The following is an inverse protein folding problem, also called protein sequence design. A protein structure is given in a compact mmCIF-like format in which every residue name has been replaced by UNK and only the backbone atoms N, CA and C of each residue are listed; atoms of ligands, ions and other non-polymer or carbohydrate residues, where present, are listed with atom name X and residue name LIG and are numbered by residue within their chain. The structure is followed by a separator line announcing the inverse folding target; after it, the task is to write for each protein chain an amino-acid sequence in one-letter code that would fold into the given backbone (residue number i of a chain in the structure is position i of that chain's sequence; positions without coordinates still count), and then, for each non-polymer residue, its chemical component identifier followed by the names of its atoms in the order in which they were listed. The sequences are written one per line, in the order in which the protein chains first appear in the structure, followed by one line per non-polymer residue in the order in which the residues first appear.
data_IF_368725199804
#
_entry.id   IF_368725199804
#
_cell.length_a   1.000
_cell.length_b   1.000
_cell.length_c   1.000
_cell.angle_alpha   90.00
_cell.angle_beta   90.00
_cell.angle_gamma   90.00
#
_symmetry.space_group_name_H-M   'P 1'
#
loop_
_entity.id
_entity.type
_entity.pdbx_description
1 polymer ?
#
# COMPACT_ATOMS: atom_id res chain seq x y z
N UNK A 1 46.74 22.97 117.58
CA UNK A 1 47.65 22.16 117.71
C UNK A 1 47.59 20.48 116.86
N UNK A 2 49.22 19.66 116.76
CA UNK A 2 48.88 18.88 115.70
C UNK A 2 47.71 17.98 115.56
N UNK A 3 47.60 17.82 116.58
CA UNK A 3 46.19 16.28 116.11
C UNK A 3 44.77 17.31 115.65
N UNK A 4 44.69 18.23 115.37
CA UNK A 4 43.41 18.69 114.71
C UNK A 4 43.55 19.16 113.08
N UNK A 5 45.23 19.38 113.09
CA UNK A 5 45.57 19.24 111.48
C UNK A 5 45.75 17.73 111.59
N UNK A 6 45.88 17.02 112.04
CA UNK A 6 46.15 15.48 111.75
C UNK A 6 44.42 14.85 110.48
N UNK A 7 43.61 15.21 112.32
CA UNK A 7 41.85 15.38 111.74
C UNK A 7 41.28 16.08 110.20
N UNK A 8 42.14 16.61 110.12
CA UNK A 8 41.34 18.08 109.14
C UNK A 8 42.51 17.21 107.77
N UNK A 9 43.54 16.71 107.58
CA UNK A 9 44.19 15.68 106.74
C UNK A 9 43.12 14.32 106.27
N UNK A 10 42.76 14.20 107.38
CA UNK A 10 42.04 12.15 107.47
C UNK A 10 40.71 12.98 106.29
N UNK A 11 39.86 14.03 107.18
CA UNK A 11 39.04 14.05 106.24
C UNK A 11 39.26 14.62 104.99
N UNK A 12 39.86 15.53 104.66
CA UNK A 12 40.04 15.71 103.35
C UNK A 12 40.82 14.12 102.38
N UNK A 13 41.65 13.94 102.82
CA UNK A 13 41.78 12.15 102.16
C UNK A 13 40.28 11.55 101.99
N UNK A 14 39.37 11.09 103.16
CA UNK A 14 38.37 10.51 102.94
C UNK A 14 37.45 11.17 101.69
N UNK A 15 37.23 13.13 101.63
CA UNK A 15 36.68 13.66 100.63
C UNK A 15 37.30 13.26 99.31
N UNK A 16 38.62 13.34 98.61
CA UNK A 16 39.13 12.73 97.64
C UNK A 16 38.93 11.44 97.66
N UNK A 17 39.12 10.26 98.48
CA UNK A 17 38.67 9.04 98.21
C UNK A 17 37.42 9.12 97.41
N UNK A 18 36.35 9.43 98.01
CA UNK A 18 34.93 9.84 97.62
C UNK A 18 34.92 10.64 96.09
N UNK A 19 35.45 11.50 96.12
CA UNK A 19 35.61 12.08 94.87
C UNK A 19 36.25 11.58 93.78
N UNK A 20 37.31 10.80 93.90
CA UNK A 20 38.05 9.78 93.35
C UNK A 20 37.61 8.66 92.81
N UNK A 21 36.36 8.11 93.78
CA UNK A 21 35.12 6.68 92.96
C UNK A 21 34.42 7.55 92.10
N UNK A 22 33.46 8.73 92.85
CA UNK A 22 32.95 9.46 91.85
C UNK A 22 33.18 9.07 90.35
N UNK A 23 34.40 10.26 89.96
CA UNK A 23 34.78 10.18 88.74
C UNK A 23 35.02 8.90 87.88
N UNK A 24 35.46 8.06 88.85
CA UNK A 24 35.51 6.58 88.15
C UNK A 24 34.37 6.41 87.63
N UNK A 25 33.16 6.37 88.26
CA UNK A 25 32.14 5.53 88.12
C UNK A 25 31.25 6.81 86.77
N UNK A 26 32.18 7.87 86.64
CA UNK A 26 31.10 8.14 85.71
C UNK A 26 32.15 8.42 84.31
N UNK A 27 33.48 8.23 84.37
CA UNK A 27 34.43 7.77 83.35
C UNK A 27 33.67 6.38 82.37
N UNK A 28 33.40 4.97 83.46
CA UNK A 28 32.83 3.98 82.98
C UNK A 28 31.45 4.25 82.83
N UNK A 29 30.92 5.14 82.93
CA UNK A 29 29.24 5.63 82.15
C UNK A 29 29.52 5.75 81.30
N UNK A 30 30.59 6.94 81.05
CA UNK A 30 30.97 7.81 79.63
C UNK A 30 31.55 6.99 78.86
N UNK A 31 32.48 5.90 79.13
CA UNK A 31 33.26 4.73 78.33
C UNK A 31 31.96 3.68 77.44
N UNK A 32 31.13 3.83 78.27
CA UNK A 32 30.24 2.59 78.05
C UNK A 32 29.22 2.92 76.97
N UNK A 33 28.73 4.34 77.23
CA UNK A 33 27.75 5.51 76.69
C UNK A 33 28.50 5.68 74.94
N UNK A 34 29.89 6.03 74.90
CA UNK A 34 30.66 6.37 73.88
C UNK A 34 30.72 5.08 72.74
N UNK A 35 30.89 4.23 73.66
CA UNK A 35 30.96 2.39 72.90
C UNK A 35 29.54 1.98 72.43
N UNK A 36 28.38 2.52 72.71
CA UNK A 36 27.10 2.51 72.53
C UNK A 36 27.19 3.45 71.11
N UNK A 37 27.62 4.64 71.13
CA UNK A 37 27.11 5.14 70.40
C UNK A 37 28.32 5.13 68.79
N UNK A 38 29.41 4.75 69.15
CA UNK A 38 30.37 4.14 68.11
C UNK A 38 29.67 3.07 67.42
N UNK A 39 28.78 2.06 68.15
CA UNK A 39 28.57 0.64 67.60
C UNK A 39 27.05 0.94 66.49
N UNK A 40 26.48 2.08 66.99
CA UNK A 40 25.50 2.67 66.42
C UNK A 40 26.06 3.69 65.10
N UNK A 41 27.14 4.62 65.11
CA UNK A 41 27.47 5.56 63.91
C UNK A 41 27.74 4.33 63.06
N UNK A 42 28.46 3.23 63.62
CA UNK A 42 29.39 1.94 62.31
C UNK A 42 27.54 1.50 61.50
N UNK A 43 27.17 1.19 62.40
CA UNK A 43 25.55 0.42 61.72
C UNK A 43 25.09 1.83 60.68
N UNK A 44 24.80 2.85 61.11
CA UNK A 44 23.99 4.00 60.13
C UNK A 44 25.18 4.17 59.22
N UNK A 45 26.42 4.02 59.18
CA UNK A 45 27.43 4.09 58.15
C UNK A 45 27.65 3.30 57.01
N UNK A 46 27.24 1.70 57.37
CA UNK A 46 27.25 0.74 56.48
C UNK A 46 25.98 0.67 55.43
N UNK A 47 24.73 1.21 56.88
CA UNK A 47 23.25 1.12 55.71
C UNK A 47 23.23 2.80 55.20
N UNK A 48 23.78 3.52 54.96
CA UNK A 48 24.07 5.14 54.23
C UNK A 48 25.13 4.25 53.04
N UNK A 49 25.93 3.47 53.09
CA UNK A 49 27.21 2.97 52.04
C UNK A 49 25.63 1.64 51.08
N UNK A 50 24.82 1.18 51.78
CA UNK A 50 24.03 -0.09 50.82
C UNK A 50 22.97 0.98 49.74
N UNK A 51 22.90 2.52 50.94
CA UNK A 51 21.28 2.76 49.96
C UNK A 51 22.02 3.57 48.76
N UNK A 52 23.13 4.53 49.51
CA UNK A 52 24.04 5.10 48.66
C UNK A 52 24.13 4.18 47.13
N UNK A 53 25.02 3.11 47.21
CA UNK A 53 25.29 2.02 46.31
C UNK A 53 23.84 1.67 45.30
N UNK A 54 22.78 0.95 46.40
CA UNK A 54 21.45 1.39 44.80
C UNK A 54 21.11 2.69 44.37
N UNK A 55 21.12 3.58 45.13
CA UNK A 55 20.81 4.65 43.77
C UNK A 55 21.37 4.82 42.94
N UNK A 56 22.84 4.52 42.75
CA UNK A 56 23.72 4.67 41.77
C UNK A 56 23.44 3.62 40.83
N UNK A 57 22.95 2.20 41.45
CA UNK A 57 22.74 1.45 40.51
C UNK A 57 21.37 1.78 39.64
N UNK A 58 20.24 2.31 40.72
CA UNK A 58 19.32 3.08 39.77
C UNK A 58 18.79 3.86 39.11
N UNK A 59 20.16 4.88 39.17
CA UNK A 59 20.26 5.93 38.49
C UNK A 59 21.16 5.69 37.17
N UNK A 60 21.67 4.29 36.82
CA UNK A 60 22.59 4.13 35.92
C UNK A 60 21.34 3.18 34.76
N UNK A 61 20.06 2.27 35.45
CA UNK A 61 19.50 1.89 34.81
C UNK A 61 18.56 2.97 34.23
N UNK A 62 18.27 3.85 34.78
CA UNK A 62 17.05 4.83 34.59
C UNK A 62 18.01 5.47 33.38
N UNK A 63 19.38 5.78 33.25
CA UNK A 63 19.40 6.31 31.91
C UNK A 63 19.94 5.58 30.97
N UNK A 64 20.44 3.99 30.72
CA UNK A 64 20.05 3.15 30.05
C UNK A 64 18.51 3.16 29.06
N UNK A 65 17.55 3.00 30.20
CA UNK A 65 15.98 2.62 30.17
C UNK A 65 15.97 4.09 29.10
N UNK A 66 16.10 5.28 29.48
CA UNK A 66 16.15 6.40 28.92
C UNK A 66 16.62 6.76 27.65
N UNK A 67 17.96 5.97 27.14
CA UNK A 67 18.31 5.93 25.94
C UNK A 67 17.81 5.02 25.49
N UNK A 68 16.85 3.82 25.47
CA UNK A 68 16.63 3.12 24.70
C UNK A 68 15.29 3.06 24.56
N UNK A 69 14.60 4.23 25.40
CA UNK A 69 13.24 4.45 25.14
C UNK A 69 13.18 6.20 23.94
N UNK A 70 14.44 6.86 23.59
CA UNK A 70 14.88 7.58 22.47
C UNK A 70 14.96 6.66 21.41
N UNK A 71 16.13 5.92 21.55
CA UNK A 71 16.27 4.83 20.22
C UNK A 71 14.62 4.74 19.96
N UNK A 72 14.17 3.95 20.58
CA UNK A 72 12.72 3.41 20.09
C UNK A 72 11.88 4.65 19.20
N UNK A 73 11.65 5.71 20.32
CA UNK A 73 10.97 6.57 20.01
C UNK A 73 11.27 7.48 18.31
N UNK A 74 12.37 7.64 18.00
CA UNK A 74 12.82 7.32 16.78
C UNK A 74 12.65 6.22 15.37
N UNK A 75 12.62 4.96 15.73
CA UNK A 75 12.34 3.97 14.99
C UNK A 75 10.99 3.96 14.62
N UNK A 76 10.06 4.35 15.61
CA UNK A 76 8.20 4.41 15.67
C UNK A 76 8.16 5.26 14.31
N UNK A 77 8.79 6.83 14.91
CA UNK A 77 8.97 7.88 13.61
C UNK A 77 8.99 7.69 12.28
N UNK A 78 10.53 6.83 12.49
CA UNK A 78 11.22 6.19 10.78
C UNK A 78 9.81 5.18 9.94
N UNK A 79 9.05 4.29 10.98
CA UNK A 79 8.60 3.70 10.39
C UNK A 79 7.18 3.84 10.56
N UNK A 80 6.50 4.73 11.15
CA UNK A 80 5.08 5.20 10.53
C UNK A 80 5.26 6.24 9.62
N UNK A 81 6.11 7.23 9.86
CA UNK A 81 6.14 7.84 7.91
C UNK A 81 6.41 6.90 6.74
N UNK A 82 7.32 6.08 7.01
CA UNK A 82 7.30 4.13 5.50
C UNK A 82 5.96 4.24 5.67
N UNK A 83 5.21 4.22 6.83
CA UNK A 83 3.79 3.29 6.83
C UNK A 83 2.89 4.31 6.06
N UNK A 84 2.40 5.58 6.61
CA UNK A 84 2.05 7.11 5.16
C UNK A 84 2.24 7.00 4.42
N UNK A 85 3.31 6.82 3.65
CA UNK A 85 4.03 7.06 2.41
C UNK A 85 3.47 5.72 1.66
N UNK A 86 3.57 4.56 2.37
CA UNK A 86 3.03 3.72 1.17
C UNK A 86 1.90 3.37 1.55
N UNK A 87 1.00 3.94 2.17
CA UNK A 87 -0.15 4.19 2.26
C UNK A 87 -0.91 5.10 1.31
N UNK A 88 -0.52 5.88 1.26
CA UNK A 88 -0.35 7.37 0.05
C UNK A 88 -0.50 6.83 -1.31
N UNK A 89 0.89 6.14 -1.18
CA UNK A 89 0.61 5.31 -2.90
C UNK A 89 -0.05 4.10 -3.13
N UNK A 90 -0.52 3.57 -2.29
CA UNK A 90 -0.99 2.33 -2.17
C UNK A 90 -2.73 2.80 -2.73
N UNK A 91 -3.18 4.07 -1.94
CA UNK A 91 -4.36 4.50 -2.03
C UNK A 91 -4.58 5.19 -3.71
N UNK A 92 -3.30 5.74 -3.92
CA UNK A 92 -3.07 6.62 -5.40
C UNK A 92 -3.37 5.21 -6.57
N UNK A 93 -2.51 4.08 -5.96
CA UNK A 93 -2.89 3.32 -7.28
C UNK A 93 -3.97 2.38 -7.36
N UNK A 94 -5.00 2.35 -6.28
CA UNK A 94 -6.05 1.70 -6.38
C UNK A 94 -6.73 2.83 -6.57
N UNK A 95 -7.28 3.85 -6.38
CA UNK A 95 -7.92 5.20 -6.95
C UNK A 95 -7.86 4.92 -8.77
N UNK A 96 -6.56 4.84 -9.16
CA UNK A 96 -6.21 4.84 -10.58
C UNK A 96 -6.68 3.45 -11.44
N UNK A 97 -6.79 2.39 -10.61
CA UNK A 97 -6.86 1.37 -11.01
C UNK A 97 -8.50 1.10 -11.12
N UNK A 98 -9.33 1.53 -10.02
CA UNK A 98 -10.77 1.79 -10.40
C UNK A 98 -10.89 2.87 -11.24
N UNK A 99 -10.16 4.10 -11.76
CA UNK A 99 -10.78 4.12 -12.41
C UNK A 99 -10.51 3.99 -14.21
N UNK A 100 -8.90 3.24 -13.94
CA UNK A 100 -9.48 2.38 -15.09
C UNK A 100 -10.43 1.59 -16.01
N UNK A 101 -10.60 0.86 -14.49
CA UNK A 101 -11.88 -0.01 -14.62
C UNK A 101 -12.88 0.41 -15.19
N UNK A 102 -13.01 1.51 -14.35
CA UNK A 102 -14.69 2.53 -14.78
C UNK A 102 -14.70 2.88 -16.63
N UNK A 103 -13.52 3.01 -16.72
CA UNK A 103 -13.49 3.70 -18.06
C UNK A 103 -13.84 2.47 -18.67
N UNK A 104 -13.16 1.46 -19.02
CA UNK A 104 -12.84 -0.23 -19.76
C UNK A 104 -14.46 -0.40 -19.49
N UNK A 105 -14.79 -0.39 -18.46
CA UNK A 105 -16.40 -1.84 -17.99
C UNK A 105 -17.24 -0.75 -18.27
N UNK A 106 -17.55 0.77 -18.66
CA UNK A 106 -18.45 1.85 -18.21
C UNK A 106 -18.48 2.09 -19.79
N UNK A 107 -17.53 1.73 -20.21
CA UNK A 107 -17.88 2.38 -22.08
C UNK A 107 -17.75 3.98 -21.78
N UNK A 108 -16.80 4.46 -21.37
CA UNK A 108 -17.17 6.39 -20.87
C UNK A 108 -15.90 6.87 -22.39
N UNK A 109 -15.19 6.08 -22.53
CA UNK A 109 -15.06 6.65 -24.14
C UNK A 109 -15.19 6.94 -25.05
N UNK A 110 -16.92 5.51 -24.96
CA UNK A 110 -17.86 5.98 -26.35
C UNK A 110 -18.84 6.95 -26.45
N UNK A 111 -19.59 7.20 -27.28
CA UNK A 111 -21.01 7.72 -27.43
C UNK A 111 -22.07 7.27 -26.33
N UNK A 112 -22.56 7.94 -26.08
CA UNK A 112 -23.95 7.63 -25.29
C UNK A 112 -25.11 7.26 -25.14
N UNK A 113 -25.15 6.65 -26.60
CA UNK A 113 -26.06 5.90 -27.04
C UNK A 113 -25.44 4.37 -27.10
N UNK A 114 -24.10 4.30 -26.89
CA UNK A 114 -23.13 3.03 -27.42
C UNK A 114 -23.16 2.56 -25.19
N UNK A 115 -22.81 3.49 -25.24
CA UNK A 115 -22.88 3.30 -23.28
C UNK A 115 -24.54 2.97 -22.73
N UNK A 116 -25.42 3.17 -23.34
CA UNK A 116 -26.69 3.56 -22.52
C UNK A 116 -26.91 1.76 -23.63
N UNK A 117 -26.76 1.20 -24.27
CA UNK A 117 -26.62 0.02 -24.77
C UNK A 117 -26.32 -0.82 -24.12
N UNK A 118 -25.04 -0.69 -24.30
CA UNK A 118 -24.25 -1.64 -23.32
C UNK A 118 -24.33 -1.98 -21.58
N UNK A 119 -24.97 -0.88 -20.84
CA UNK A 119 -26.19 -0.75 -19.56
C UNK A 119 -26.94 -1.77 -20.16
N UNK A 120 -27.60 -2.86 -20.86
CA UNK A 120 -28.16 -3.69 -20.78
C UNK A 120 -27.97 -4.76 -20.86
N UNK A 121 -26.27 -5.10 -20.92
CA UNK A 121 -25.80 -6.29 -21.71
C UNK A 121 -26.03 -7.57 -20.49
N UNK A 122 -26.29 -7.25 -19.16
CA UNK A 122 -26.55 -8.18 -18.01
C UNK A 122 -28.03 -8.81 -18.39
N UNK A 123 -28.63 -7.98 -19.37
CA UNK A 123 -30.48 -8.14 -19.09
C UNK A 123 -30.85 -8.70 -20.43
N UNK A 124 -30.42 -8.23 -21.41
CA UNK A 124 -30.25 -8.69 -22.78
C UNK A 124 -29.18 -9.79 -23.48
N UNK A 125 -29.40 -11.19 -23.18
CA UNK A 125 -28.00 -12.14 -23.46
C UNK A 125 -27.58 -12.12 -24.69
N UNK A 126 -28.39 -11.56 -25.77
CA UNK A 126 -28.00 -11.71 -27.42
C UNK A 126 -27.60 -10.16 -27.30
N UNK A 127 -26.86 -9.43 -26.79
CA UNK A 127 -26.50 -8.23 -26.53
C UNK A 127 -24.73 -8.59 -26.42
N UNK A 128 -24.06 -8.96 -27.04
CA UNK A 128 -22.55 -9.75 -27.15
C UNK A 128 -21.46 -8.80 -26.82
N UNK A 129 -21.34 -7.48 -27.56
CA UNK A 129 -20.37 -6.45 -26.81
C UNK A 129 -20.18 -5.24 -28.02
N UNK A 130 -19.50 -4.20 -27.87
CA UNK A 130 -18.78 -3.70 -29.25
C UNK A 130 -17.51 -4.53 -29.64
N UNK A 131 -17.16 -3.66 -31.25
CA UNK A 131 -16.42 -4.71 -31.83
C UNK A 131 -14.74 -4.88 -31.47
N UNK A 132 -14.83 -3.82 -30.33
CA UNK A 132 -13.27 -3.58 -29.90
C UNK A 132 -13.37 -4.64 -28.57
N UNK A 133 -14.58 -4.99 -27.89
CA UNK A 133 -14.27 -5.79 -27.06
C UNK A 133 -14.63 -7.50 -27.76
N UNK A 134 -14.58 -8.19 -28.74
CA UNK A 134 -14.30 -8.87 -29.58
C UNK A 134 -13.57 -9.20 -30.25
N UNK A 135 -12.63 -8.15 -30.77
CA UNK A 135 -10.85 -8.64 -31.04
C UNK A 135 -9.70 -8.02 -30.85
N UNK A 136 -9.08 -9.08 -29.88
CA UNK A 136 -8.04 -8.86 -29.75
C UNK A 136 -6.93 -9.09 -30.62
N UNK A 137 -6.10 -8.14 -30.51
CA UNK A 137 -4.92 -7.75 -31.53
C UNK A 137 -3.37 -8.03 -30.89
N UNK A 138 -2.49 -8.38 -31.57
CA UNK A 138 -0.95 -8.23 -30.86
C UNK A 138 -0.84 -6.74 -30.75
N UNK A 139 0.15 -6.38 -29.87
CA UNK A 139 0.70 -4.70 -29.48
C UNK A 139 1.37 -4.19 -31.06
N UNK A 140 1.88 -4.98 -31.72
CA UNK A 140 2.61 -5.13 -32.99
C UNK A 140 2.11 -4.38 -33.84
N UNK A 141 0.43 -4.80 -34.61
CA UNK A 141 -0.62 -4.44 -34.71
C UNK A 141 -1.68 -3.80 -34.47
N UNK A 142 -1.18 -3.23 -33.46
CA UNK A 142 -2.55 -2.85 -32.92
C UNK A 142 -3.18 -1.42 -33.73
N UNK A 143 -2.09 -0.29 -33.80
CA UNK A 143 -2.69 0.71 -34.59
C UNK A 143 -3.16 0.48 -35.99
N UNK A 144 -2.47 -0.85 -36.96
CA UNK A 144 -2.95 -0.57 -38.41
C UNK A 144 -3.98 -1.65 -38.26
N UNK A 145 -4.51 -2.51 -36.97
CA UNK A 145 -5.76 -3.17 -36.80
C UNK A 145 -6.85 -2.32 -36.61
N UNK A 146 -6.74 -1.00 -35.33
CA UNK A 146 -7.50 -0.02 -35.26
C UNK A 146 -7.69 0.54 -36.22
N UNK A 147 -6.72 1.60 -37.06
CA UNK A 147 -6.83 2.25 -38.08
C UNK A 147 -7.78 1.39 -39.74
N UNK A 148 -7.81 0.25 -39.50
CA UNK A 148 -8.17 -0.62 -40.47
C UNK A 148 -9.82 -0.97 -39.90
N UNK A 149 -10.03 -0.77 -38.32
CA UNK A 149 -11.44 -0.90 -37.77
C UNK A 149 -12.49 0.98 -38.32
N UNK A 150 -11.64 1.52 -38.12
CA UNK A 150 -11.38 3.01 -38.11
C UNK A 150 -12.99 3.25 -37.14
N UNK A 151 -14.29 3.79 -37.35
CA UNK A 151 -15.53 3.66 -36.64
C UNK A 151 -16.28 2.70 -36.18
N UNK A 152 -15.99 1.62 -37.40
CA UNK A 152 -16.42 0.23 -37.02
C UNK A 152 -15.89 -0.57 -35.84
N UNK A 153 -14.98 0.05 -34.77
CA UNK A 153 -14.38 -0.36 -33.34
C UNK A 153 -15.64 -0.29 -32.37
N UNK A 154 -16.47 0.82 -32.50
CA UNK A 154 -17.85 1.09 -31.63
C UNK A 154 -18.50 0.34 -31.76
N UNK A 155 -19.18 -0.21 -33.16
CA UNK A 155 -20.07 -0.74 -33.65
C UNK A 155 -20.77 -2.44 -32.55
N UNK A 156 -21.89 -2.30 -32.32
CA UNK A 156 -22.64 -2.86 -31.08
C UNK A 156 -22.61 -4.24 -32.11
N UNK A 157 -22.55 -5.64 -31.47
CA UNK A 157 -22.48 -6.82 -31.92
C UNK A 157 -23.30 -7.01 -31.29
N UNK A 158 -24.57 -7.75 -31.98
CA UNK A 158 -25.79 -8.55 -31.41
C UNK A 158 -25.65 -10.29 -32.18
N UNK A 159 -26.68 -11.01 -31.04
CA UNK A 159 -26.49 -12.48 -31.44
C UNK A 159 -27.47 -12.84 -32.93
N UNK A 160 -28.51 -12.02 -33.00
CA UNK A 160 -29.39 -11.96 -33.73
C UNK A 160 -29.70 -10.21 -33.88
N UNK A 161 -30.72 -10.32 -35.14
CA UNK A 161 -32.07 -8.85 -36.11
C UNK A 161 -32.68 -8.66 -34.73
N UNK A 162 -33.57 -9.25 -33.95
CA UNK A 162 -34.32 -9.01 -32.98
C UNK A 162 -33.83 -8.38 -31.76
N UNK A 163 -32.63 -8.88 -31.49
CA UNK A 163 -31.73 -8.05 -30.39
C UNK A 163 -31.45 -6.98 -30.77
N UNK A 164 -31.26 -7.06 -31.65
CA UNK A 164 -30.89 -5.36 -32.54
C UNK A 164 -32.00 -4.36 -32.50
N UNK A 165 -33.29 -4.93 -33.08
CA UNK A 165 -33.99 -4.65 -33.12
C UNK A 165 -34.67 -4.44 -31.78
N UNK A 166 -35.09 -4.78 -30.71
CA UNK A 166 -34.74 -4.09 -29.31
C UNK A 166 -34.56 -2.60 -28.61
N UNK A 167 -33.06 -3.26 -29.21
CA UNK A 167 -32.42 -1.90 -28.32
C UNK A 167 -32.20 -0.90 -29.54
N UNK A 168 -32.17 -0.68 -30.94
CA UNK A 168 -32.79 0.25 -31.50
C UNK A 168 -33.68 1.12 -31.22
N UNK A 169 -35.05 0.45 -30.78
CA UNK A 169 -36.04 0.23 -30.19
C UNK A 169 -36.09 1.61 -28.93
N UNK A 170 -35.37 0.75 -27.54
CA UNK A 170 -34.34 1.29 -26.57
C UNK A 170 -34.05 2.57 -26.80
N UNK A 171 -33.09 3.06 -27.47
CA UNK A 171 -32.16 3.78 -27.90
C UNK A 171 -33.38 4.78 -28.66
N UNK A 172 -34.66 4.79 -29.61
CA UNK A 172 -35.47 5.71 -30.09
C UNK A 172 -36.35 6.05 -28.96
N UNK A 173 -36.66 5.39 -27.82
CA UNK A 173 -37.93 5.68 -27.14
C UNK A 173 -37.47 6.66 -25.94
N UNK A 174 -35.94 6.30 -25.70
CA UNK A 174 -35.69 6.97 -24.74
C UNK A 174 -34.60 8.05 -25.06
N UNK A 175 -34.58 8.71 -26.84
CA UNK A 175 -34.12 9.80 -27.34
C UNK A 175 -32.12 9.15 -27.38
N UNK A 176 -31.96 8.59 -26.97
CA UNK A 176 -30.42 8.39 -26.38
C UNK A 176 -29.66 8.27 -27.82
N UNK A 177 -29.77 8.81 -28.29
CA UNK A 177 -28.75 9.10 -30.12
C UNK A 177 -29.21 7.91 -31.07
N UNK A 178 -27.80 7.56 -31.83
CA UNK A 178 -28.06 6.75 -32.65
C UNK A 178 -26.69 5.36 -32.46
N UNK A 179 -26.72 4.09 -32.75
CA UNK A 179 -25.64 3.55 -32.68
C UNK A 179 -25.65 2.55 -34.02
N UNK A 180 -24.89 1.71 -34.34
CA UNK A 180 -24.78 1.06 -35.40
C UNK A 180 -24.74 -0.65 -34.70
N UNK A 181 -25.54 -1.51 -35.25
CA UNK A 181 -25.32 -2.78 -34.68
C UNK A 181 -24.95 -3.81 -35.95
N UNK A 182 -24.20 -4.61 -35.65
CA UNK A 182 -23.80 -6.14 -36.20
C UNK A 182 -24.33 -7.49 -36.18
N UNK A 183 -25.73 -7.62 -36.38
CA UNK A 183 -26.52 -8.66 -35.94
C UNK A 183 -25.44 -9.85 -36.62
N UNK A 184 -25.00 -11.10 -35.88
CA UNK A 184 -23.98 -11.95 -36.06
C UNK A 184 -25.18 -13.03 -37.34
N UNK A 185 -25.88 -12.82 -36.86
CA UNK A 185 -26.63 -13.95 -38.30
C UNK A 185 -27.15 -12.96 -39.63
N UNK A 186 -27.13 -11.85 -39.74
CA UNK A 186 -26.90 -11.18 -41.01
C UNK A 186 -25.93 -10.92 -41.33
N UNK A 187 -24.59 -10.93 -40.89
CA UNK A 187 -23.32 -10.65 -41.40
C UNK A 187 -22.80 -12.34 -42.32
N UNK A 188 -22.28 -12.02 -43.46
CA UNK A 188 -21.23 -12.75 -44.17
C UNK A 188 -20.27 -12.38 -44.74
N UNK A 189 -19.56 -13.35 -44.15
CA UNK A 189 -18.19 -13.07 -44.75
C UNK A 189 -17.48 -12.25 -45.91
N UNK A 190 -17.01 -11.39 -46.23
CA UNK A 190 -16.54 -11.08 -47.39
C UNK A 190 -15.61 -11.46 -48.38
N UNK A 191 -15.42 -12.15 -49.77
CA UNK A 191 -15.19 -13.33 -50.28
C UNK A 191 -13.81 -12.99 -50.34
N UNK A 192 -12.87 -11.85 -49.69
CA UNK A 192 -11.83 -11.55 -49.23
C UNK A 192 -11.28 -10.43 -50.50
N UNK A 193 -9.56 -10.80 -50.66
CA UNK A 193 -9.01 -9.46 -51.37
C UNK A 193 -9.31 -9.50 -53.51
N UNK A 194 -9.56 -8.73 -53.53
CA UNK A 194 -9.80 -8.87 -54.96
C UNK A 194 -8.69 -9.45 -55.81
N UNK A 195 -7.79 -9.14 -55.60
CA UNK A 195 -6.24 -9.15 -56.48
C UNK A 195 -5.41 -9.92 -55.12
N UNK A 196 -5.75 -11.65 -55.32
CA UNK A 196 -4.83 -12.53 -54.67
C UNK A 196 -3.35 -12.15 -54.86
N UNK A 197 -2.70 -11.72 -55.61
CA UNK A 197 -1.57 -11.33 -56.21
C UNK A 197 -1.00 -10.71 -55.21
N UNK A 198 -1.69 -9.44 -54.54
CA UNK A 198 -1.07 -8.29 -54.08
C UNK A 198 -0.31 -8.97 -52.67
N UNK A 199 -0.98 -10.49 -51.84
CA UNK A 199 -0.48 -11.44 -50.64
C UNK A 199 0.93 -11.66 -51.33
N UNK A 200 1.36 -11.42 -52.39
CA UNK A 200 2.46 -12.17 -51.91
C UNK A 200 3.61 -10.57 -52.98
N UNK A 201 3.26 -9.67 -52.51
CA UNK A 201 4.04 -8.44 -52.67
C UNK A 201 5.12 -8.01 -52.01
N UNK A 202 6.00 -7.21 -52.04
CA UNK A 202 7.55 -7.06 -50.97
C UNK A 202 6.51 -6.26 -49.88
N UNK A 203 6.73 -6.44 -48.10
CA UNK A 203 6.36 -5.66 -47.30
C UNK A 203 4.76 -5.94 -46.87
N UNK A 204 4.38 -7.03 -47.45
CA UNK A 204 2.81 -7.21 -47.23
C UNK A 204 3.01 -8.61 -45.68
N UNK A 205 2.12 -7.81 -44.92
CA UNK A 205 2.45 -8.91 -43.64
C UNK A 205 1.36 -9.76 -43.57
N UNK A 206 0.09 -9.44 -44.32
CA UNK A 206 -0.94 -9.96 -44.36
C UNK A 206 -2.41 -9.59 -44.31
N UNK A 207 -3.58 -10.20 -44.33
CA UNK A 207 -4.87 -9.51 -44.74
C UNK A 207 -5.17 -9.36 -42.96
N UNK A 208 -6.08 -8.31 -43.00
CA UNK A 208 -6.35 -7.90 -41.32
C UNK A 208 -6.36 -8.57 -40.20
N UNK A 209 -7.83 -9.54 -41.06
CA UNK A 209 -8.41 -10.62 -40.50
C UNK A 209 -7.52 -11.42 -39.93
N UNK A 210 -6.45 -12.16 -40.23
CA UNK A 210 -5.79 -12.73 -40.03
C UNK A 210 -4.72 -12.82 -38.63
N UNK A 211 -4.44 -11.60 -38.12
CA UNK A 211 -3.74 -10.74 -37.51
C UNK A 211 -4.28 -10.16 -36.18
N UNK A 212 -5.91 -10.91 -36.32
CA UNK A 212 -6.30 -10.83 -35.24
C UNK A 212 -6.89 -11.55 -34.71
N UNK A 213 -6.80 -12.10 -33.11
CA UNK A 213 -7.48 -13.59 -32.44
C UNK A 213 -8.94 -12.77 -32.23
N UNK A 214 -9.82 -14.18 -32.20
CA UNK A 214 -11.27 -13.84 -32.39
C UNK A 214 -11.77 -15.28 -31.70
N UNK A 215 -12.65 -15.47 -31.23
CA UNK A 215 -13.78 -16.55 -30.58
C UNK A 215 -14.02 -17.34 -32.28
N UNK A 216 -14.00 -18.70 -32.23
CA UNK A 216 -14.86 -18.87 -33.49
C UNK A 216 -16.14 -18.46 -34.05
N UNK A 217 -17.05 -17.83 -33.17
CA UNK A 217 -18.43 -18.08 -33.27
C UNK A 217 -18.34 -16.28 -34.13
N UNK A 218 -17.18 -15.56 -33.40
CA UNK A 218 -17.03 -14.17 -34.14
C UNK A 218 -15.84 -14.43 -35.32
N UNK A 219 -15.06 -15.63 -36.33
CA UNK A 219 -14.68 -15.30 -37.55
C UNK A 219 -15.66 -14.39 -38.17
N UNK A 220 -16.86 -14.86 -38.80
CA UNK A 220 -17.35 -14.16 -40.26
C UNK A 220 -17.39 -12.87 -39.66
N UNK A 221 -17.53 -12.00 -38.33
CA UNK A 221 -17.89 -10.69 -37.89
C UNK A 221 -16.04 -10.31 -38.62
N UNK A 222 -15.04 -10.97 -38.19
CA UNK A 222 -13.54 -10.65 -38.23
C UNK A 222 -13.43 -10.69 -40.12
N UNK A 223 -13.97 -11.32 -40.75
CA UNK A 223 -13.61 -11.59 -42.07
C UNK A 223 -14.74 -10.36 -42.72
N UNK A 224 -15.66 -10.44 -42.46
CA UNK A 224 -16.60 -9.01 -42.92
C UNK A 224 -16.02 -7.69 -42.59
N UNK A 225 -14.83 -7.30 -41.06
CA UNK A 225 -14.64 -6.62 -41.03
C UNK A 225 -13.37 -5.73 -41.62
N UNK A 226 -12.55 -6.92 -41.20
CA UNK A 226 -10.86 -6.95 -41.96
C UNK A 226 -10.30 -7.61 -42.67
N UNK A 227 -11.43 -8.56 -43.76
CA UNK A 227 -10.86 -9.82 -44.74
C UNK A 227 -11.04 -8.93 -46.08
N UNK A 228 -11.14 -7.98 -46.38
CA UNK A 228 -10.40 -7.28 -47.61
C UNK A 228 -9.52 -6.27 -47.24
N UNK A 229 -8.79 -5.78 -45.93
CA UNK A 229 -7.66 -5.27 -45.72
C UNK A 229 -6.49 -5.96 -45.50
N UNK A 230 -5.26 -5.08 -46.66
CA UNK A 230 -3.88 -5.62 -46.30
C UNK A 230 -3.14 -4.52 -45.18
N UNK A 231 -2.53 -4.99 -44.61
CA UNK A 231 -1.74 -4.50 -43.30
C UNK A 231 -0.33 -4.80 -44.35
N UNK A 232 0.36 -3.73 -44.39
CA UNK A 232 2.01 -3.77 -44.80
C UNK A 232 2.71 -2.89 -43.77
N UNK A 233 3.81 -2.96 -44.23
CA UNK A 233 5.15 -3.06 -43.12
C UNK A 233 5.60 -1.04 -43.24
N UNK A 234 5.48 -0.60 -44.56
CA UNK A 234 5.94 0.50 -44.18
C UNK A 234 4.85 1.20 -45.58
N UNK A 235 4.55 2.35 -45.42
CA UNK A 235 3.95 3.62 -46.23
C UNK A 235 4.67 3.15 -47.70
N UNK A 236 5.30 3.20 -48.18
CA UNK A 236 6.09 3.17 -49.49
C UNK A 236 5.61 1.82 -49.76
N UNK A 237 5.92 0.81 -49.58
CA UNK A 237 5.13 -0.72 -50.24
C UNK A 237 3.32 -0.22 -50.28
N UNK A 238 2.65 0.19 -49.10
CA UNK A 238 1.30 0.41 -49.47
C UNK A 238 1.04 1.20 -50.56
N UNK A 239 1.59 2.35 -51.00
CA UNK A 239 1.78 3.27 -52.12
C UNK A 239 1.93 2.25 -53.08
N UNK A 240 2.60 1.65 -53.69
CA UNK A 240 2.91 0.82 -54.63
C UNK A 240 2.05 -0.09 -54.69
N UNK A 241 1.56 -1.39 -53.84
CA UNK A 241 0.78 -2.24 -54.00
C UNK A 241 -0.96 -1.31 -54.48
N UNK A 242 -0.98 0.06 -54.15
CA UNK A 242 -2.50 0.45 -53.89
C UNK A 242 -2.87 1.11 -55.90
N UNK A 243 -1.12 1.33 -56.76
CA UNK A 243 -1.46 1.74 -57.72
C UNK A 243 -1.82 0.28 -58.95
#
# INVERSE_FOLDING_TARGET
STKAQIQKFDTMMEQIQVRKSQINREILANDSEIAEENENLNKYQMELKVISDKIIALNNENKEYESNIKTLQAQISRESQKLQIGQSAFHREQSRLESLKNITERYDGYGNSIRKVMDNKDREKGLLGVVADIVKVEKDYEIAIETALGGNIQNIVTEDEDTAKRMINFLKKNKFGRATFLPLTSIRANSGINRPEALKEPGVVGTANKLVQVENKYKTLADYLLGRTLVVDYIDHATMIAR
#
